data_IF_889239383361
#
_entry.id   IF_889239383361
#
_cell.length_a   1.000
_cell.length_b   1.000
_cell.length_c   1.000
_cell.angle_alpha   90.00
_cell.angle_beta   90.00
_cell.angle_gamma   90.00
#
_symmetry.space_group_name_H-M   'P 1'
#
loop_
_entity.id
_entity.type
_entity.pdbx_description
1 polymer ?
#
# COMPACT_ATOMS: atom_id res chain seq x y z
N UNK A 1 5.33 0.62 48.77
CA UNK A 1 4.20 0.30 49.41
C UNK A 1 2.84 1.27 49.04
N UNK A 2 2.14 1.22 48.08
CA UNK A 2 0.93 0.91 48.17
C UNK A 2 0.48 2.10 48.12
N UNK A 3 -0.86 3.13 47.56
CA UNK A 3 -1.83 2.27 46.51
C UNK A 3 -2.86 3.45 45.71
N UNK A 4 -3.12 3.06 44.94
CA UNK A 4 -4.32 3.46 44.03
C UNK A 4 -4.93 4.77 44.38
N UNK A 5 -5.95 5.41 43.36
CA UNK A 5 -7.11 5.52 43.28
C UNK A 5 -7.45 5.88 42.01
N UNK A 6 -8.40 5.07 40.83
CA UNK A 6 -9.11 5.73 40.00
C UNK A 6 -10.11 6.38 40.28
N UNK A 7 -10.39 7.38 38.96
CA UNK A 7 -11.54 8.16 38.59
C UNK A 7 -11.93 7.89 36.90
N UNK A 8 -12.58 6.67 36.69
CA UNK A 8 -13.26 6.86 35.43
C UNK A 8 -14.32 7.68 34.65
N UNK A 9 -14.46 8.98 34.24
CA UNK A 9 -15.29 9.56 34.12
C UNK A 9 -15.72 8.67 32.76
N UNK A 10 -17.53 8.40 33.27
CA UNK A 10 -18.34 8.11 33.03
C UNK A 10 -18.92 8.24 31.32
N UNK A 11 -19.35 7.57 30.37
CA UNK A 11 -19.74 8.15 28.85
C UNK A 11 -21.05 8.17 28.98
N UNK A 12 -21.83 9.36 29.64
CA UNK A 12 -23.31 9.84 29.51
C UNK A 12 -23.25 10.94 29.81
N UNK A 13 -22.79 12.35 29.33
CA UNK A 13 -23.83 13.60 29.63
C UNK A 13 -23.63 14.26 28.26
N UNK A 14 -25.25 14.28 27.26
CA UNK A 14 -25.63 14.76 26.64
C UNK A 14 -26.21 16.16 27.05
N UNK A 15 -25.33 17.24 26.95
CA UNK A 15 -25.75 18.86 26.60
C UNK A 15 -24.89 19.32 25.61
N UNK A 16 -26.39 19.87 24.99
CA UNK A 16 -26.24 20.97 23.80
C UNK A 16 -26.40 21.97 24.76
N UNK A 17 -25.72 23.01 23.84
CA UNK A 17 -25.33 24.30 24.70
C UNK A 17 -24.07 24.59 25.29
N UNK A 18 -22.59 24.34 25.37
CA UNK A 18 -21.85 25.66 25.39
C UNK A 18 -20.98 25.70 24.37
N UNK A 19 -20.29 26.97 24.17
CA UNK A 19 -19.83 27.14 22.93
C UNK A 19 -18.15 27.22 22.84
N UNK A 20 -18.40 27.16 21.65
CA UNK A 20 -16.92 26.04 20.94
C UNK A 20 -15.79 26.24 21.20
N UNK A 21 -15.08 25.38 22.55
CA UNK A 21 -14.18 25.19 22.61
C UNK A 21 -13.13 25.10 21.32
N UNK A 22 -12.65 25.78 20.04
CA UNK A 22 -11.91 25.21 19.05
C UNK A 22 -10.49 25.15 20.16
N UNK A 23 -10.81 23.44 20.10
CA UNK A 23 -9.45 22.36 19.96
C UNK A 23 -9.16 22.81 18.65
N UNK A 24 -7.39 23.31 18.94
CA UNK A 24 -7.18 23.45 17.27
C UNK A 24 -6.62 22.08 16.82
N UNK A 25 -7.97 20.86 16.50
CA UNK A 25 -7.56 19.37 16.02
C UNK A 25 -7.03 19.72 14.66
N UNK A 26 -5.73 20.32 14.33
CA UNK A 26 -5.59 20.27 13.47
C UNK A 26 -4.93 19.13 12.54
N UNK A 27 -5.60 18.07 12.73
CA UNK A 27 -5.51 16.66 11.90
C UNK A 27 -6.12 16.65 10.82
N UNK A 28 -6.36 17.22 10.02
CA UNK A 28 -6.92 17.02 8.93
C UNK A 28 -5.99 15.94 7.72
N UNK A 29 -4.94 15.37 8.32
CA UNK A 29 -4.48 14.26 7.60
C UNK A 29 -5.59 13.12 7.05
N UNK A 30 -6.17 13.82 5.84
CA UNK A 30 -6.67 12.51 4.93
C UNK A 30 -5.76 11.20 4.60
N UNK A 31 -5.02 10.61 5.67
CA UNK A 31 -4.85 9.42 5.51
C UNK A 31 -4.68 8.46 4.34
N UNK A 32 -4.64 9.15 3.38
CA UNK A 32 -4.35 7.87 2.09
C UNK A 32 -3.68 6.78 2.76
N UNK A 33 -4.18 5.23 3.45
CA UNK A 33 -3.62 4.64 4.36
C UNK A 33 -2.24 4.07 4.00
N UNK A 34 -1.59 4.37 2.82
CA UNK A 34 -0.90 3.30 2.45
C UNK A 34 0.34 4.22 1.87
N UNK A 35 0.51 5.39 1.24
CA UNK A 35 1.00 6.28 0.22
C UNK A 35 1.78 7.43 1.10
N UNK A 36 3.19 7.53 1.42
CA UNK A 36 3.94 8.35 1.35
C UNK A 36 4.24 9.71 0.73
N UNK A 37 3.96 10.91 0.69
CA UNK A 37 4.31 11.99 -0.42
C UNK A 37 5.03 12.99 0.30
N UNK A 38 6.24 13.61 -0.39
CA UNK A 38 6.95 14.58 0.61
C UNK A 38 7.22 15.38 -1.18
N UNK A 39 7.63 16.72 -0.80
CA UNK A 39 7.28 17.86 -1.74
C UNK A 39 9.17 18.54 -1.06
N UNK A 40 9.51 17.82 -2.65
CA UNK A 40 11.06 18.55 -2.47
C UNK A 40 11.53 19.49 -3.99
N UNK A 41 11.28 20.75 -3.64
CA UNK A 41 11.44 21.57 -4.62
C UNK A 41 10.69 21.76 -5.69
N UNK A 42 9.32 21.80 -5.08
CA UNK A 42 8.36 21.61 -5.81
C UNK A 42 7.91 20.27 -7.13
N UNK A 43 9.20 19.41 -6.72
CA UNK A 43 8.43 17.84 -6.70
C UNK A 43 8.17 17.16 -5.85
N UNK A 44 6.90 16.14 -6.46
CA UNK A 44 6.46 15.61 -5.24
C UNK A 44 7.26 13.97 -5.77
N UNK A 45 7.52 13.74 -4.27
CA UNK A 45 7.88 12.26 -4.28
C UNK A 45 7.05 11.62 -3.83
N UNK A 46 6.83 10.31 -3.63
CA UNK A 46 5.66 9.23 -3.22
C UNK A 46 6.58 7.67 -3.21
N UNK A 47 6.52 7.72 -1.63
CA UNK A 47 6.58 6.10 -0.81
C UNK A 47 5.97 5.37 -1.08
N UNK A 48 6.04 4.42 -0.48
CA UNK A 48 4.87 3.48 0.49
C UNK A 48 5.11 4.02 2.07
N UNK A 49 3.76 4.28 2.77
CA UNK A 49 3.90 4.86 3.86
C UNK A 49 4.11 3.49 5.11
N UNK A 50 5.09 3.64 5.98
CA UNK A 50 4.65 2.10 6.92
C UNK A 50 4.43 2.88 8.68
N UNK A 51 3.61 2.39 8.75
CA UNK A 51 3.39 2.82 10.45
C UNK A 51 4.34 2.46 11.53
N UNK A 52 4.79 2.47 12.47
CA UNK A 52 6.20 2.78 13.03
C UNK A 52 5.38 0.94 13.73
N UNK A 53 4.58 1.11 14.43
CA UNK A 53 3.88 -0.40 14.99
C UNK A 53 2.89 -1.15 14.03
N UNK A 54 3.47 -1.09 12.87
CA UNK A 54 3.05 -1.88 11.69
C UNK A 54 3.69 -3.20 11.70
N UNK A 55 3.14 -4.37 12.50
CA UNK A 55 3.75 -5.68 12.16
C UNK A 55 3.41 -6.34 10.10
N UNK A 56 4.72 -6.87 10.24
CA UNK A 56 3.88 -7.46 8.49
C UNK A 56 3.00 -8.74 8.66
N UNK A 57 2.24 -8.85 8.83
CA UNK A 57 1.34 -9.68 9.11
C UNK A 57 0.89 -10.26 7.47
N UNK A 58 1.20 -11.15 6.91
CA UNK A 58 0.64 -11.65 5.48
C UNK A 58 0.08 -13.13 6.04
N UNK A 59 -1.09 -13.53 5.14
CA UNK A 59 -1.63 -14.73 5.30
C UNK A 59 0.18 -15.89 5.22
N UNK A 60 -0.14 -16.91 6.59
CA UNK A 60 1.10 -17.69 6.22
C UNK A 60 1.05 -18.49 5.54
N UNK A 61 1.87 -19.30 4.70
CA UNK A 61 1.58 -19.88 3.55
C UNK A 61 1.30 -21.36 3.86
N UNK A 62 1.36 -21.63 5.17
CA UNK A 62 1.21 -23.01 5.73
C UNK A 62 -0.62 -23.24 5.53
N UNK A 63 -1.13 -21.67 5.84
CA UNK A 63 -2.38 -21.85 6.51
C UNK A 63 -4.08 -22.94 5.49
N UNK A 64 -4.76 -22.96 6.43
CA UNK A 64 -5.86 -23.32 5.61
C UNK A 64 -6.63 -22.74 4.43
N UNK A 65 -5.83 -22.23 3.63
CA UNK A 65 -6.67 -21.19 2.41
C UNK A 65 -6.46 -21.46 0.96
N UNK A 66 -7.18 -21.65 -0.18
CA UNK A 66 -6.68 -21.56 -1.43
C UNK A 66 -5.52 -21.09 -1.85
N UNK A 67 -4.46 -21.68 -2.79
CA UNK A 67 -3.69 -21.47 -3.10
C UNK A 67 -3.60 -20.09 -4.23
N UNK A 68 -4.77 -19.54 -4.12
CA UNK A 68 -5.02 -18.36 -5.51
C UNK A 68 -4.99 -17.29 -4.64
N UNK A 69 -5.45 -17.46 -3.47
CA UNK A 69 -5.48 -16.23 -2.15
C UNK A 69 -3.77 -15.92 -2.21
N UNK A 70 -2.92 -16.56 -1.41
CA UNK A 70 -1.88 -16.92 -1.38
C UNK A 70 -1.09 -16.65 -2.52
N UNK A 71 -1.23 -16.67 -3.90
CA UNK A 71 -0.64 -16.25 -4.56
C UNK A 71 -0.86 -15.03 -5.07
N UNK A 72 -2.17 -14.65 -4.74
CA UNK A 72 -2.52 -13.17 -4.90
C UNK A 72 -1.55 -11.96 -4.23
N UNK A 73 -0.93 -11.74 -3.00
CA UNK A 73 -0.81 -10.93 -1.90
C UNK A 73 0.07 -11.04 -2.20
N UNK A 74 1.27 -11.67 -2.92
CA UNK A 74 2.73 -11.07 -3.39
C UNK A 74 2.45 -10.45 -5.09
N UNK A 75 1.98 -10.39 -5.58
CA UNK A 75 1.54 -10.51 -6.95
C UNK A 75 0.89 -8.92 -6.87
N UNK A 76 -0.22 -8.97 -5.69
CA UNK A 76 -0.80 -7.62 -5.75
C UNK A 76 0.17 -6.78 -4.93
N UNK A 77 0.83 -6.64 -4.21
CA UNK A 77 1.31 -5.92 -3.10
C UNK A 77 2.60 -5.78 -3.53
N UNK A 78 3.26 -6.30 -4.71
CA UNK A 78 4.59 -5.92 -5.01
C UNK A 78 3.89 -4.72 -6.51
N UNK A 79 2.68 -5.24 -7.28
CA UNK A 79 2.30 -4.33 -8.00
C UNK A 79 1.74 -2.90 -7.68
N UNK A 80 1.21 -2.72 -6.04
CA UNK A 80 0.96 -1.64 -5.56
C UNK A 80 2.19 -1.00 -5.52
N UNK A 81 3.09 -1.40 -4.62
CA UNK A 81 4.41 -1.13 -4.27
C UNK A 81 5.40 -0.47 -5.23
N UNK A 82 5.30 -1.56 -6.76
CA UNK A 82 5.99 -0.95 -7.98
C UNK A 82 5.48 1.14 -8.61
N UNK A 83 3.92 0.95 -8.33
CA UNK A 83 3.10 2.33 -8.38
C UNK A 83 3.37 3.08 -7.28
N UNK A 84 3.61 3.05 -5.80
CA UNK A 84 3.50 4.21 -5.21
C UNK A 84 5.08 4.93 -5.37
N UNK A 85 5.94 3.95 -5.77
CA UNK A 85 7.45 4.50 -5.51
C UNK A 85 7.63 5.32 -6.96
N UNK A 86 7.99 6.95 -6.84
CA UNK A 86 8.55 7.12 -7.49
C UNK A 86 10.11 7.45 -7.90
N UNK A 87 10.99 6.81 -6.94
CA UNK A 87 12.12 6.91 -6.98
C UNK A 87 12.84 5.52 -7.17
N UNK A 88 13.61 5.00 -7.77
CA UNK A 88 14.69 3.85 -8.01
C UNK A 88 14.79 3.14 -6.68
N UNK A 89 15.41 4.04 -5.89
CA UNK A 89 16.09 4.09 -4.43
C UNK A 89 14.84 3.36 -3.49
N UNK A 90 14.16 4.23 -3.17
CA UNK A 90 12.40 3.58 -2.68
C UNK A 90 11.91 2.60 -3.48
N UNK A 91 12.40 1.98 -4.75
CA UNK A 91 11.55 0.99 -4.95
C UNK A 91 12.42 0.09 -4.73
N UNK A 92 13.67 -0.04 -4.60
CA UNK A 92 14.78 -1.31 -3.98
C UNK A 92 14.15 -1.64 -2.61
N UNK A 93 13.97 -0.70 -2.24
CA UNK A 93 13.76 -0.62 -0.21
C UNK A 93 12.41 -1.32 -0.22
N UNK A 94 11.55 -1.15 -1.01
CA UNK A 94 10.43 -1.39 -0.85
C UNK A 94 9.78 -3.08 -1.48
N UNK A 95 10.58 -3.32 -2.31
CA UNK A 95 10.51 -4.53 -2.76
C UNK A 95 11.38 -5.45 -1.59
N UNK A 96 12.60 -4.85 -0.84
CA UNK A 96 13.40 -5.86 -0.12
C UNK A 96 12.64 -6.12 0.85
N UNK A 97 11.76 -4.97 1.28
CA UNK A 97 11.15 -5.22 2.61
C UNK A 97 9.56 -5.97 2.34
N UNK A 98 9.23 -6.19 1.32
CA UNK A 98 8.26 -6.84 1.13
C UNK A 98 8.48 -8.55 0.99
N UNK A 99 9.99 -8.80 0.22
CA UNK A 99 10.25 -9.87 0.12
C UNK A 99 10.48 -10.47 1.50
N UNK A 100 11.56 -9.68 2.41
CA UNK A 100 11.48 -10.05 3.85
C UNK A 100 10.13 -10.20 4.44
N UNK A 101 9.00 -9.55 4.65
CA UNK A 101 7.49 -9.21 4.76
C UNK A 101 6.70 -11.00 4.63
N UNK A 102 7.01 -11.78 3.12
CA UNK A 102 6.70 -12.68 2.75
C UNK A 102 7.81 -14.01 3.30
N UNK A 103 8.67 -14.14 3.48
CA UNK A 103 9.99 -15.10 3.83
C UNK A 103 9.58 -15.33 5.54
N UNK A 104 9.12 -13.98 6.16
CA UNK A 104 8.53 -14.09 7.93
C UNK A 104 7.35 -14.88 7.56
N UNK A 105 6.76 -14.81 6.37
CA UNK A 105 4.84 -15.44 6.90
C UNK A 105 5.28 -16.90 6.07
N UNK A 106 6.35 -17.08 5.76
CA UNK A 106 6.94 -18.52 5.54
C UNK A 106 6.62 -18.66 3.94
N UNK A 107 6.31 -17.53 3.16
CA UNK A 107 6.44 -17.81 1.05
C UNK A 107 7.97 -18.40 0.94
N UNK A 108 7.96 -19.72 0.21
CA UNK A 108 8.47 -20.04 -0.36
C UNK A 108 9.70 -19.07 -1.63
N UNK A 109 10.97 -18.93 -1.54
CA UNK A 109 11.44 -18.35 -2.27
C UNK A 109 11.66 -17.81 -3.74
N UNK A 110 11.50 -19.57 -4.55
CA UNK A 110 11.04 -19.31 -5.54
C UNK A 110 9.49 -19.07 -6.26
N UNK A 111 8.86 -19.30 -5.39
CA UNK A 111 7.61 -18.77 -5.32
C UNK A 111 7.62 -17.09 -5.32
N UNK A 112 7.78 -16.73 -4.41
CA UNK A 112 8.03 -14.83 -4.19
C UNK A 112 8.32 -14.35 -5.62
N UNK A 113 9.82 -15.35 -6.14
CA UNK A 113 10.39 -14.49 -7.01
C UNK A 113 9.92 -14.75 -8.79
N UNK A 114 8.76 -15.88 -8.88
CA UNK A 114 8.02 -16.25 -9.95
C UNK A 114 6.89 -15.10 -10.28
N UNK A 115 6.32 -14.39 -8.80
CA UNK A 115 5.02 -13.84 -8.88
C UNK A 115 5.48 -11.97 -8.77
N UNK A 116 6.75 -11.93 -8.58
CA UNK A 116 7.25 -10.63 -9.29
C UNK A 116 7.61 -10.68 -10.32
N UNK A 117 7.93 -11.62 -11.01
CA UNK A 117 8.76 -11.90 -12.88
C UNK A 117 7.42 -11.33 -13.56
N UNK A 118 6.26 -12.48 -12.99
CA UNK A 118 4.80 -11.97 -13.65
C UNK A 118 4.21 -10.57 -13.73
N UNK A 119 4.74 -9.74 -12.43
CA UNK A 119 4.39 -8.38 -12.73
C UNK A 119 5.36 -8.05 -13.53
N UNK A 120 6.70 -8.20 -13.76
CA UNK A 120 7.73 -7.49 -15.02
C UNK A 120 6.87 -7.74 -16.35
N UNK A 121 6.42 -9.22 -16.54
CA UNK A 121 5.83 -9.67 -17.60
C UNK A 121 4.47 -9.26 -18.08
N UNK A 122 3.78 -8.78 -16.62
CA UNK A 122 2.54 -8.24 -17.34
C UNK A 122 3.04 -6.29 -17.65
N UNK A 123 3.87 -6.31 -17.66
CA UNK A 123 4.54 -4.47 -18.09
C UNK A 123 5.40 -5.18 -19.55
N UNK A 124 5.31 -6.00 -19.99
CA UNK A 124 6.30 -6.74 -21.10
C UNK A 124 8.03 -5.55 -20.45
N UNK A 125 8.68 -5.95 -19.92
CA UNK A 125 10.15 -5.78 -18.97
C UNK A 125 10.73 -6.81 -19.68
N UNK A 126 11.57 -7.11 -20.39
CA UNK A 126 12.26 -8.20 -20.61
C UNK A 126 13.83 -7.86 -19.97
N UNK A 127 14.41 -6.91 -19.58
CA UNK A 127 15.65 -5.96 -19.10
C UNK A 127 15.63 -5.75 -17.90
N UNK A 128 16.59 -5.76 -16.75
CA UNK A 128 16.44 -5.71 -15.46
C UNK A 128 16.17 -4.33 -14.87
N UNK A 129 15.97 -3.83 -13.67
CA UNK A 129 15.82 -2.96 -13.44
C UNK A 129 16.52 -1.76 -13.21
N UNK A 130 17.06 -0.65 -13.54
CA UNK A 130 18.37 -0.10 -13.10
C UNK A 130 17.63 1.23 -13.18
N UNK A 131 18.36 2.32 -12.18
CA UNK A 131 18.10 3.78 -11.87
C UNK A 131 17.81 4.21 -12.98
N UNK A 132 18.17 4.73 -14.39
CA UNK A 132 18.53 4.61 -15.77
C UNK A 132 17.02 4.52 -16.64
N UNK A 133 16.52 3.34 -16.16
CA UNK A 133 15.56 2.77 -17.01
C UNK A 133 14.06 3.16 -16.04
N UNK A 134 14.25 2.94 -14.63
CA UNK A 134 13.25 3.08 -13.90
C UNK A 134 11.69 4.00 -14.55
N UNK A 135 12.47 5.70 -14.27
CA UNK A 135 11.61 6.72 -15.22
C UNK A 135 10.54 5.83 -16.19
N UNK A 136 10.88 5.09 -17.51
CA UNK A 136 10.38 4.22 -18.29
C UNK A 136 9.23 3.34 -17.70
N UNK A 137 9.59 2.79 -16.70
CA UNK A 137 8.95 1.84 -16.23
C UNK A 137 8.02 2.51 -14.94
N UNK A 138 7.85 3.61 -14.35
CA UNK A 138 6.60 3.80 -13.77
C UNK A 138 5.16 4.94 -15.03
N UNK A 139 5.77 5.06 -15.75
CA UNK A 139 5.23 5.73 -16.82
C UNK A 139 4.35 4.81 -17.58
N UNK A 140 4.74 3.28 -17.83
CA UNK A 140 4.55 2.49 -18.10
C UNK A 140 3.13 1.59 -16.82
N UNK A 141 3.61 1.73 -15.64
CA UNK A 141 2.80 1.21 -14.53
C UNK A 141 1.89 2.29 -14.62
N UNK A 142 1.94 3.07 -14.33
CA UNK A 142 0.83 4.70 -14.50
C UNK A 142 -0.12 4.39 -15.46
N UNK A 143 0.06 3.99 -16.64
CA UNK A 143 -1.09 4.72 -17.96
C UNK A 143 -1.68 3.46 -17.84
N UNK A 144 -1.64 2.01 -17.54
CA UNK A 144 -2.74 1.24 -17.31
C UNK A 144 -3.96 1.25 -16.26
N UNK A 145 -4.16 2.44 -15.25
CA UNK A 145 -4.66 2.86 -14.57
C UNK A 145 -5.89 3.68 -15.05
N UNK A 146 -5.59 3.99 -16.30
CA UNK A 146 -6.17 5.13 -16.92
C UNK A 146 -7.70 3.96 -17.94
N UNK A 147 -7.03 2.87 -18.58
CA UNK A 147 -7.30 2.67 -19.70
C UNK A 147 -8.42 1.16 -18.70
N UNK A 148 -8.06 0.92 -17.97
CA UNK A 148 -9.00 -0.22 -17.02
C UNK A 148 -10.39 0.67 -16.74
N UNK A 149 -10.55 1.85 -16.13
CA UNK A 149 -11.24 2.52 -15.72
C UNK A 149 -12.04 2.58 -17.13
N UNK A 150 -11.61 3.23 -18.02
CA UNK A 150 -12.59 3.53 -18.84
C UNK A 150 -13.13 2.48 -19.56
N UNK A 151 -12.74 1.25 -20.02
CA UNK A 151 -13.45 0.05 -20.37
C UNK A 151 -14.65 -0.44 -19.30
N UNK A 152 -14.60 -0.17 -18.33
CA UNK A 152 -15.25 -0.81 -17.34
C UNK A 152 -16.65 -0.13 -16.94
N UNK A 153 -16.60 1.29 -17.13
CA UNK A 153 -17.85 2.19 -17.34
C UNK A 153 -18.68 2.26 -19.01
N UNK A 154 -18.05 1.70 -19.75
CA UNK A 154 -18.79 1.17 -20.80
C UNK A 154 -19.40 0.23 -21.18
N UNK A 155 -20.94 -0.29 -20.73
CA UNK A 155 -21.78 -0.93 -20.67
C UNK A 155 -22.49 -0.23 -21.87
N UNK A 156 -22.47 -0.88 -23.01
CA UNK A 156 -23.34 -0.43 -24.00
C UNK A 156 -25.10 -0.84 -23.97
N UNK A 157 -25.78 0.21 -23.65
CA UNK A 157 -27.17 0.00 -23.45
C UNK A 157 -27.63 -0.76 -24.02
N UNK A 158 -27.87 -2.55 -23.96
CA UNK A 158 -28.62 -3.16 -24.86
C UNK A 158 -30.48 -1.93 -24.88
N UNK A 159 -30.54 -1.72 -26.18
CA UNK A 159 -31.84 -1.15 -25.99
C UNK A 159 -32.67 -2.70 -26.24
N UNK A 160 -33.78 -3.01 -25.84
CA UNK A 160 -34.46 -4.28 -26.33
C UNK A 160 -35.57 -3.74 -26.57
#
# INVERSE_FOLDING_TARGET
>A
MLLSSNVRCDSRDRDRNSPLCFHCDRDRDREQKDLHMENRDDIFFTSVYHKPSYEPYYLPFHSIHPLHMKQNIPFTMFLRRTRYCSTFQSFIQERDHLRMALLLNEYPIKFIDQRFNRVFEKFNIIQPLTSINYSRFIKLTSQTTVIQKTKKYYRPLRCL
#
